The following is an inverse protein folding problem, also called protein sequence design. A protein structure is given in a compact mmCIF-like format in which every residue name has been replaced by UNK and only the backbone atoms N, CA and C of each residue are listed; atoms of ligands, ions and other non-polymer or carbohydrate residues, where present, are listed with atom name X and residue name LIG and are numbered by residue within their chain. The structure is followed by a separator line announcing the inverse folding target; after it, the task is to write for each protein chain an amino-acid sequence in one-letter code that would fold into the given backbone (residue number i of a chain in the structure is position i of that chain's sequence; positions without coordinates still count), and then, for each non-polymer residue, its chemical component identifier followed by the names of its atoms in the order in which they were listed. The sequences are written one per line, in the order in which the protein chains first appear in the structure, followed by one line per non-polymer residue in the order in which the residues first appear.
data_IF_904790393450
#
_entry.id   IF_904790393450
#
_cell.length_a   1.000
_cell.length_b   1.000
_cell.length_c   1.000
_cell.angle_alpha   90.00
_cell.angle_beta   90.00
_cell.angle_gamma   90.00
#
_symmetry.space_group_name_H-M   'P 1'
#
loop_
_entity.id
_entity.type
_entity.pdbx_description
1 polymer ?
#
# COMPACT_ATOMS: atom_id res chain seq x y z
N UNK A 1 -42.72 -1.69 -4.38
CA UNK A 1 -42.40 -1.87 -5.13
C UNK A 1 -41.59 -0.31 -5.46
N UNK A 2 -40.34 -0.34 -5.42
CA UNK A 2 -39.71 1.13 -4.75
C UNK A 2 -38.41 1.13 -6.23
N UNK A 3 -38.20 1.74 -7.15
CA UNK A 3 -37.70 2.10 -8.52
C UNK A 3 -36.45 2.48 -7.88
N UNK A 4 -35.02 1.67 -7.87
CA UNK A 4 -33.60 2.44 -7.62
C UNK A 4 -33.17 2.81 -9.06
N UNK A 5 -33.10 4.16 -8.80
CA UNK A 5 -32.60 4.89 -9.54
C UNK A 5 -30.93 4.10 -9.84
N UNK A 6 -30.15 3.94 -10.83
CA UNK A 6 -29.36 3.36 -11.16
C UNK A 6 -28.49 4.95 -11.21
N UNK A 7 -27.41 5.42 -10.65
CA UNK A 7 -26.30 6.20 -10.74
C UNK A 7 -25.27 5.60 -11.91
N UNK A 8 -25.64 5.58 -12.96
CA UNK A 8 -24.78 5.77 -13.95
C UNK A 8 -23.94 6.97 -14.18
N UNK A 9 -22.85 7.19 -13.85
CA UNK A 9 -21.82 8.56 -13.99
C UNK A 9 -21.78 8.27 -15.82
N UNK A 10 -22.22 9.58 -15.82
CA UNK A 10 -22.40 9.53 -18.17
C UNK A 10 -20.72 9.57 -17.98
N UNK A 11 -21.04 8.73 -19.10
CA UNK A 11 -19.69 8.62 -19.90
C UNK A 11 -19.79 10.20 -20.47
N UNK A 12 -18.57 11.16 -20.16
CA UNK A 12 -18.38 12.08 -20.86
C UNK A 12 -18.54 12.37 -22.44
N UNK A 13 -19.27 13.45 -22.88
CA UNK A 13 -19.96 13.36 -24.23
C UNK A 13 -18.63 13.52 -25.02
N UNK A 14 -17.22 13.87 -24.96
CA UNK A 14 -15.77 14.07 -25.21
C UNK A 14 -15.03 12.71 -25.66
N UNK A 15 -15.72 11.41 -24.79
CA UNK A 15 -15.03 10.09 -24.76
C UNK A 15 -15.32 8.89 -26.00
N UNK A 16 -16.38 9.44 -26.46
CA UNK A 16 -17.13 8.41 -27.60
C UNK A 16 -15.95 8.10 -28.52
N UNK A 17 -15.70 6.74 -29.07
CA UNK A 17 -14.75 6.06 -29.70
C UNK A 17 -13.34 6.33 -29.12
N UNK A 18 -13.23 6.40 -28.15
CA UNK A 18 -11.93 6.16 -27.61
C UNK A 18 -11.91 5.18 -26.94
N UNK A 19 -10.36 4.46 -27.11
CA UNK A 19 -10.56 2.98 -26.58
C UNK A 19 -9.77 3.02 -24.85
N UNK A 20 -10.39 3.28 -23.71
CA UNK A 20 -10.34 2.84 -22.51
C UNK A 20 -9.75 1.98 -22.03
N UNK A 21 -8.49 2.43 -21.63
CA UNK A 21 -7.53 2.17 -20.49
C UNK A 21 -7.25 1.98 -19.63
N UNK A 22 -7.80 0.70 -18.31
CA UNK A 22 -7.70 1.24 -16.97
C UNK A 22 -6.27 0.13 -16.91
N UNK A 23 -5.59 1.00 -15.38
CA UNK A 23 -4.39 0.91 -14.85
C UNK A 23 -5.19 0.32 -13.56
N UNK A 24 -4.97 -0.98 -13.02
CA UNK A 24 -5.59 -1.42 -11.83
C UNK A 24 -4.59 -1.73 -10.40
N UNK A 25 -4.39 -0.46 -9.93
CA UNK A 25 -3.60 -0.56 -8.88
C UNK A 25 -2.36 0.48 -9.00
N UNK A 26 -1.90 1.64 -9.08
CA UNK A 26 -0.80 2.48 -8.99
C UNK A 26 0.18 2.43 -8.37
N UNK A 27 1.21 1.61 -8.71
CA UNK A 27 2.16 1.30 -7.72
C UNK A 27 3.22 1.78 -9.07
N UNK A 28 4.81 1.46 -8.40
CA UNK A 28 6.09 1.86 -9.57
C UNK A 28 5.70 1.74 -10.84
N UNK A 29 5.78 0.87 -11.44
CA UNK A 29 5.23 0.07 -12.89
C UNK A 29 3.86 1.30 -13.53
N UNK A 30 2.61 1.32 -12.75
CA UNK A 30 1.90 2.27 -13.18
C UNK A 30 1.78 3.74 -13.48
N UNK A 31 2.75 4.37 -12.03
CA UNK A 31 3.17 5.67 -12.03
C UNK A 31 4.05 5.89 -13.27
N UNK A 32 5.01 4.75 -13.86
CA UNK A 32 5.63 5.19 -14.49
C UNK A 32 4.77 5.64 -16.00
N UNK A 33 3.82 4.63 -16.29
CA UNK A 33 2.89 4.44 -16.99
C UNK A 33 2.02 5.73 -17.26
N UNK A 34 1.85 6.44 -16.11
CA UNK A 34 1.20 7.33 -15.79
C UNK A 34 1.98 8.75 -16.39
N UNK A 35 3.14 8.98 -16.17
CA UNK A 35 4.26 9.84 -16.42
C UNK A 35 4.16 9.69 -17.85
N UNK A 36 4.44 8.77 -18.51
CA UNK A 36 4.95 9.07 -20.00
C UNK A 36 3.71 9.08 -20.63
N UNK A 37 2.49 8.43 -20.13
CA UNK A 37 1.18 8.84 -20.80
C UNK A 37 0.85 11.09 -20.45
N UNK A 38 1.11 11.43 -19.63
CA UNK A 38 1.70 13.10 -19.42
C UNK A 38 1.95 13.35 -20.96
N UNK A 39 3.29 12.67 -21.12
CA UNK A 39 4.36 13.04 -22.36
C UNK A 39 4.21 12.65 -23.47
N UNK A 40 3.37 11.56 -23.77
CA UNK A 40 3.37 11.31 -24.99
C UNK A 40 1.88 9.98 -25.00
N UNK A 41 0.50 10.94 -24.74
CA UNK A 41 -0.85 10.34 -24.87
C UNK A 41 -1.10 9.55 -25.39
N UNK A 42 -1.77 8.19 -25.68
CA UNK A 42 -1.81 7.76 -26.85
C UNK A 42 -2.76 8.14 -27.50
N UNK A 43 -3.29 8.25 -28.91
CA UNK A 43 -3.99 8.74 -29.71
C UNK A 43 -5.58 8.63 -29.78
N UNK A 44 -6.75 8.91 -29.57
CA UNK A 44 -8.17 8.34 -29.69
C UNK A 44 -7.69 7.17 -28.41
N UNK A 45 -7.58 7.59 -27.34
CA UNK A 45 -7.33 6.98 -26.08
C UNK A 45 -8.09 7.31 -24.55
N UNK A 46 -8.29 6.77 -23.71
CA UNK A 46 -8.59 7.53 -21.93
C UNK A 46 -7.83 6.59 -21.45
N UNK A 47 -7.44 7.07 -20.09
CA UNK A 47 -6.68 6.66 -19.01
C UNK A 47 -7.61 6.40 -17.75
N UNK A 48 -8.03 5.36 -17.35
CA UNK A 48 -8.20 5.58 -16.30
C UNK A 48 -7.68 4.72 -15.39
N UNK A 49 -7.06 5.64 -14.17
CA UNK A 49 -6.49 4.72 -13.16
C UNK A 49 -7.47 4.53 -11.85
N UNK A 50 -7.21 3.14 -11.54
CA UNK A 50 -8.16 2.80 -10.45
C UNK A 50 -7.30 2.27 -9.06
N UNK A 51 -7.34 2.79 -8.25
CA UNK A 51 -6.94 2.50 -6.85
C UNK A 51 -7.57 2.62 -5.69
N UNK A 52 -7.45 1.35 -4.61
CA UNK A 52 -7.84 1.30 -3.26
C UNK A 52 -7.84 2.76 -2.22
N UNK A 53 -6.76 3.04 -2.28
CA UNK A 53 -6.13 4.70 -1.73
C UNK A 53 -5.68 5.86 -3.11
N UNK A 54 -6.29 6.80 -2.17
CA UNK A 54 -6.09 8.04 -2.97
C UNK A 54 -4.86 8.76 -3.01
N UNK A 55 -4.01 7.68 -2.25
CA UNK A 55 -2.43 7.95 -3.07
C UNK A 55 -1.71 6.30 -2.76
N UNK A 56 -0.36 6.55 -3.10
CA UNK A 56 0.42 5.43 -3.56
C UNK A 56 1.52 5.49 -2.62
N UNK A 57 2.01 4.66 -1.76
CA UNK A 57 3.14 4.57 -0.65
C UNK A 57 4.49 3.81 -1.66
N UNK A 58 5.68 4.89 -1.16
CA UNK A 58 6.40 4.37 -1.81
C UNK A 58 7.34 3.33 -0.86
N UNK A 59 7.53 1.89 -0.75
CA UNK A 59 7.97 1.48 0.22
C UNK A 59 9.08 1.44 0.80
N UNK A 60 10.50 1.85 -0.16
CA UNK A 60 11.48 2.20 -0.07
C UNK A 60 12.04 3.54 1.49
N UNK A 61 10.68 4.41 1.52
CA UNK A 61 10.75 4.98 2.21
C UNK A 61 10.20 4.92 3.46
N UNK A 62 10.10 3.48 3.92
CA UNK A 62 9.05 3.28 4.61
C UNK A 62 9.99 3.54 6.50
N UNK A 63 11.28 2.92 5.90
CA UNK A 63 12.37 2.74 6.90
C UNK A 63 12.12 4.04 7.38
N UNK A 64 13.22 5.22 6.76
CA UNK A 64 13.19 6.48 6.46
C UNK A 64 12.21 7.17 7.83
N UNK A 65 10.88 7.20 7.35
CA UNK A 65 9.76 7.07 8.33
C UNK A 65 9.89 6.64 9.71
N UNK A 66 9.99 4.99 9.73
CA UNK A 66 10.20 5.01 11.23
C UNK A 66 11.22 5.42 11.88
N UNK A 67 12.71 5.54 11.26
CA UNK A 67 13.68 6.14 11.77
C UNK A 67 13.39 7.91 11.80
N UNK A 68 12.61 8.16 11.27
CA UNK A 68 12.43 10.04 11.70
C UNK A 68 13.01 10.65 10.69
N UNK A 69 13.77 10.47 9.39
CA UNK A 69 14.19 10.86 8.71
C UNK A 69 13.14 11.88 7.49
N UNK A 70 11.72 10.95 7.62
CA UNK A 70 10.90 11.64 7.14
C UNK A 70 9.49 11.51 7.87
N UNK A 71 8.30 12.47 7.55
CA UNK A 71 7.01 12.29 7.79
C UNK A 71 6.36 11.48 7.09
N UNK A 72 5.67 10.70 7.73
CA UNK A 72 4.27 9.80 6.54
C UNK A 72 4.22 10.22 5.63
N UNK A 73 3.42 11.56 5.57
CA UNK A 73 3.15 12.04 4.03
C UNK A 73 4.27 12.17 3.34
N UNK A 74 5.73 12.36 3.52
CA UNK A 74 6.35 12.27 2.09
C UNK A 74 6.79 10.47 1.70
N UNK A 75 6.55 10.08 2.03
CA UNK A 75 6.35 8.56 1.38
C UNK A 75 5.08 8.06 0.21
N UNK A 76 3.97 9.27 0.50
CA UNK A 76 3.11 9.50 -0.19
C UNK A 76 3.09 10.04 -1.75
N UNK A 77 2.15 9.14 -2.80
CA UNK A 77 1.84 10.00 -3.53
C UNK A 77 0.63 10.51 -4.19
N UNK A 78 0.52 11.60 -4.06
CA UNK A 78 -1.20 12.23 -4.34
C UNK A 78 -1.39 11.69 -5.60
N UNK A 79 -2.33 10.44 -5.82
CA UNK A 79 -2.89 10.09 -7.25
C UNK A 79 -4.33 11.12 -7.83
N UNK A 80 -4.82 12.09 -6.94
CA UNK A 80 -5.39 12.97 -7.57
C UNK A 80 -4.51 13.56 -8.41
N UNK A 81 -4.00 14.56 -7.48
CA UNK A 81 -3.02 15.56 -8.52
C UNK A 81 -2.06 14.85 -9.20
N UNK A 82 -1.43 13.74 -9.26
CA UNK A 82 -0.65 13.08 -10.38
C UNK A 82 -1.58 12.69 -11.67
N UNK A 83 -2.87 12.25 -11.55
CA UNK A 83 -3.62 11.93 -12.81
C UNK A 83 -4.33 12.69 -12.97
N UNK A 84 -4.39 14.11 -12.51
CA UNK A 84 -5.23 15.49 -13.35
C UNK A 84 -4.28 16.33 -13.99
N UNK A 85 -2.86 16.06 -13.47
CA UNK A 85 -1.34 16.85 -14.38
C UNK A 85 -1.38 15.48 -15.48
N UNK A 86 -1.49 14.33 -15.76
CA UNK A 86 -1.74 13.59 -16.52
C UNK A 86 -2.70 13.49 -17.72
N UNK A 87 -3.57 14.01 -16.67
CA UNK A 87 -5.48 14.05 -18.27
C UNK A 87 -5.62 12.96 -17.97
N UNK A 88 -5.44 11.72 -16.80
CA UNK A 88 -5.92 10.82 -16.48
C UNK A 88 -7.28 10.91 -15.84
N UNK A 89 -8.29 9.97 -15.60
CA UNK A 89 -9.41 10.04 -14.51
C UNK A 89 -8.82 9.02 -13.82
N UNK A 90 -9.13 9.49 -12.56
CA UNK A 90 -9.23 8.66 -10.73
C UNK A 90 -10.13 8.28 -10.48
N UNK A 91 -10.37 6.78 -10.55
CA UNK A 91 -11.18 5.98 -9.40
C UNK A 91 -10.22 5.50 -8.25
N UNK A 92 -11.01 5.84 -6.90
CA UNK A 92 -10.84 5.34 -5.78
C UNK A 92 -11.92 4.55 -5.01
N UNK A 93 -11.44 3.11 -5.17
CA UNK A 93 -12.23 2.09 -5.16
C UNK A 93 -11.90 0.28 -5.04
N UNK A 94 -12.32 -0.29 -4.27
CA UNK A 94 -11.39 -1.65 -3.89
C UNK A 94 -12.24 -2.49 -5.36
N UNK A 95 -11.65 -3.09 -5.92
CA UNK A 95 -12.41 -4.24 -7.12
C UNK A 95 -12.53 -5.29 -6.44
N UNK A 96 -13.88 -6.11 -6.35
CA UNK A 96 -14.31 -7.40 -5.76
C UNK A 96 -14.06 -8.45 -7.13
N UNK A 97 -14.35 -7.77 -8.15
CA UNK A 97 -14.16 -8.97 -9.31
C UNK A 97 -13.72 -8.37 -11.06
N UNK A 98 -13.41 -9.54 -11.89
CA UNK A 98 -12.78 -8.81 -12.97
C UNK A 98 -14.08 -9.62 -13.66
N UNK A 99 -14.70 -8.84 -14.36
CA UNK A 99 -15.58 -10.02 -15.78
C UNK A 99 -14.79 -10.23 -17.30
N UNK A 100 -13.85 -10.58 -17.47
CA UNK A 100 -13.54 -11.00 -18.97
C UNK A 100 -14.32 -10.57 -19.96
N UNK A 101 -15.19 -11.71 -20.15
CA UNK A 101 -16.14 -11.73 -21.05
C UNK A 101 -16.71 -10.41 -21.51
N UNK A 102 -17.58 -9.67 -20.56
CA UNK A 102 -18.09 -8.15 -20.56
C UNK A 102 -16.98 -7.06 -20.46
N UNK A 103 -15.88 -7.59 -20.31
CA UNK A 103 -14.71 -6.63 -20.21
C UNK A 103 -14.48 -5.33 -19.43
N UNK A 104 -15.57 -5.64 -17.81
CA UNK A 104 -15.76 -4.80 -16.89
C UNK A 104 -15.44 -5.47 -15.20
N UNK A 105 -14.41 -4.43 -14.85
CA UNK A 105 -14.50 -4.55 -13.65
C UNK A 105 -15.49 -3.95 -12.64
N UNK A 106 -15.89 -4.88 -11.44
CA UNK A 106 -17.11 -4.54 -10.67
C UNK A 106 -15.97 -3.97 -9.31
N UNK A 107 -16.46 -2.90 -9.31
CA UNK A 107 -16.01 -2.71 -7.44
C UNK A 107 -16.96 -3.05 -6.46
N UNK A 108 -16.42 -2.93 -4.91
CA UNK A 108 -17.48 -3.43 -3.69
C UNK A 108 -18.65 -2.37 -3.34
N UNK A 109 -18.32 -1.15 -4.10
CA UNK A 109 -19.84 -0.46 -4.35
C UNK A 109 -20.60 -0.72 -5.55
N UNK A 110 -20.70 -1.63 -6.89
CA UNK A 110 -21.03 -2.44 -7.20
C UNK A 110 -21.19 -1.28 -8.25
N UNK A 111 -20.34 -0.24 -8.40
CA UNK A 111 -20.06 0.26 -9.64
C UNK A 111 -19.24 -0.68 -10.97
N UNK A 112 -19.61 -0.41 -11.64
CA UNK A 112 -18.92 -1.28 -12.79
C UNK A 112 -18.04 -0.11 -13.83
N UNK A 113 -16.53 -0.81 -13.90
CA UNK A 113 -15.88 0.45 -14.82
C UNK A 113 -15.17 -0.68 -15.68
N UNK A 114 -15.98 -0.10 -17.58
CA UNK A 114 -15.89 -1.40 -18.49
C UNK A 114 -14.33 -0.70 -18.43
N UNK A 115 -13.76 -1.46 -19.57
CA UNK A 115 -12.23 -1.20 -20.46
C UNK A 115 -12.54 -1.50 -21.37
N UNK A 116 -11.41 -1.34 -22.29
CA UNK A 116 -10.52 -2.54 -23.78
C UNK A 116 -9.54 -2.84 -23.43
N UNK A 117 -9.12 -2.09 -22.80
CA UNK A 117 -7.22 -2.49 -21.82
C UNK A 117 -7.40 -3.00 -20.51
N UNK A 118 -6.79 -3.78 -20.34
CA UNK A 118 -6.65 -3.94 -18.47
C UNK A 118 -5.40 -4.06 -18.39
N UNK A 119 -4.45 -3.25 -17.30
CA UNK A 119 -3.36 -3.72 -17.23
C UNK A 119 -3.71 -3.79 -15.60
N UNK A 120 -2.84 -4.85 -14.69
CA UNK A 120 -3.05 -5.02 -13.23
C UNK A 120 -1.65 -5.11 -12.55
N UNK A 121 -2.05 -4.57 -11.74
CA UNK A 121 -0.22 -3.74 -10.80
C UNK A 121 -1.00 -3.71 -9.19
N UNK A 122 -1.60 -4.70 -8.59
CA UNK A 122 -2.41 -4.08 -7.27
C UNK A 122 -1.59 -4.41 -6.40
N UNK A 123 0.03 -4.84 -6.47
CA UNK A 123 0.57 -5.26 -5.73
C UNK A 123 0.49 -6.84 -4.87
N UNK A 124 0.94 -6.91 -3.81
CA UNK A 124 1.05 -8.13 -2.85
C UNK A 124 0.55 -7.55 -1.63
N UNK A 125 -0.23 -8.93 -0.85
CA UNK A 125 -0.48 -8.83 0.65
C UNK A 125 0.20 -9.86 1.33
N UNK A 126 -0.07 -9.06 2.90
CA UNK A 126 0.95 -9.93 3.47
C UNK A 126 0.13 -11.77 3.64
N UNK A 127 1.12 -12.83 3.33
CA UNK A 127 0.53 -14.10 3.86
C UNK A 127 0.37 -14.30 5.15
N UNK A 128 -0.71 -14.18 6.07
CA UNK A 128 -1.02 -14.75 7.50
C UNK A 128 -1.70 -16.13 7.29
N UNK A 129 -2.31 -16.37 6.49
CA UNK A 129 -3.19 -17.63 6.22
C UNK A 129 -2.48 -19.13 7.46
N UNK A 130 -0.94 -18.99 7.34
CA UNK A 130 -0.13 -20.35 7.85
C UNK A 130 0.20 -20.13 9.18
N UNK A 131 -0.26 -18.51 9.74
CA UNK A 131 -0.17 -17.79 11.21
C UNK A 131 -1.25 -17.63 12.16
N UNK A 132 -1.31 -17.90 13.50
CA UNK A 132 -2.25 -17.53 14.71
C UNK A 132 -1.20 -16.31 14.72
N UNK A 133 -2.41 -15.33 14.10
CA UNK A 133 -2.16 -14.38 14.43
C UNK A 133 -3.13 -13.30 15.41
N UNK A 134 -3.01 -12.70 16.32
CA UNK A 134 -3.92 -12.19 17.02
C UNK A 134 -3.81 -10.91 17.19
N UNK A 135 -4.61 -10.00 17.70
CA UNK A 135 -4.94 -7.96 17.52
C UNK A 135 -3.59 -7.46 17.81
N UNK A 136 -2.31 -8.09 18.49
CA UNK A 136 -1.43 -7.99 18.45
C UNK A 136 -0.40 -7.54 16.94
N UNK A 137 -1.17 -8.53 15.69
CA UNK A 137 -0.11 -8.46 15.12
C UNK A 137 -0.38 -7.09 14.06
N UNK A 138 0.82 -6.27 13.71
CA UNK A 138 0.49 -5.07 12.83
C UNK A 138 0.90 -5.24 11.63
N UNK A 139 -0.01 -5.71 10.49
CA UNK A 139 0.76 -6.27 9.11
C UNK A 139 1.46 -5.07 8.34
N UNK A 140 2.58 -4.92 8.24
CA UNK A 140 2.81 -3.73 7.25
C UNK A 140 2.67 -3.54 5.07
N UNK A 141 1.79 -4.49 5.49
CA UNK A 141 0.84 -3.84 3.95
C UNK A 141 -0.72 -4.00 4.64
N UNK A 142 -1.72 -2.90 4.35
CA UNK A 142 -1.42 -1.91 2.95
C UNK A 142 -0.36 -0.81 3.75
N UNK A 143 0.68 0.11 3.06
CA UNK A 143 1.68 0.48 3.80
C UNK A 143 1.15 1.88 3.80
N UNK A 144 0.12 2.61 3.25
CA UNK A 144 -0.39 3.90 2.93
C UNK A 144 -0.86 4.14 4.46
N UNK A 145 -1.23 2.84 5.49
CA UNK A 145 -2.32 2.92 6.90
C UNK A 145 -1.09 2.35 8.10
N UNK A 146 -0.06 1.49 7.64
CA UNK A 146 0.79 1.09 8.37
C UNK A 146 1.14 1.91 9.73
N UNK A 147 1.24 2.94 9.41
CA UNK A 147 1.93 3.96 10.62
C UNK A 147 0.97 4.61 11.73
N UNK A 148 -0.45 4.34 11.45
CA UNK A 148 -1.55 4.83 11.67
C UNK A 148 -2.03 3.77 12.53
N UNK A 149 -2.13 2.29 12.20
CA UNK A 149 -2.05 1.30 12.63
C UNK A 149 -1.07 0.78 13.86
N UNK A 150 0.38 1.03 13.23
CA UNK A 150 1.18 0.93 14.67
C UNK A 150 0.65 1.90 15.91
N UNK A 151 0.54 2.40 15.89
CA UNK A 151 -0.04 4.13 16.60
C UNK A 151 -1.28 3.51 17.27
N UNK A 152 -2.20 2.73 16.85
CA UNK A 152 -3.30 2.37 17.37
C UNK A 152 -2.95 1.22 18.34
N UNK A 153 -2.12 -0.01 17.74
CA UNK A 153 -1.78 -0.72 18.60
C UNK A 153 -1.05 -0.97 19.64
N UNK A 154 0.15 0.67 19.64
CA UNK A 154 1.10 1.01 20.97
C UNK A 154 -0.33 1.63 21.76
N UNK A 155 -1.01 2.38 21.10
CA UNK A 155 -2.48 2.85 22.22
C UNK A 155 -2.55 1.70 22.72
N UNK A 156 -3.69 0.64 22.00
CA UNK A 156 -4.11 -0.50 22.90
C UNK A 156 -3.59 -1.04 23.59
N UNK A 157 -2.56 -1.36 23.31
CA UNK A 157 -0.86 -1.72 24.33
C UNK A 157 -0.87 -1.12 25.56
N UNK A 158 -0.97 0.36 25.36
CA UNK A 158 -0.34 1.52 27.14
C UNK A 158 -1.98 1.08 27.88
N UNK A 159 -3.14 0.72 27.47
CA UNK A 159 -4.22 0.62 28.14
C UNK A 159 -4.36 -0.40 28.99
N UNK A 160 -3.87 -1.32 27.89
CA UNK A 160 -3.95 -2.89 28.98
C UNK A 160 -3.33 -3.46 29.61
N UNK A 161 -1.89 -2.59 30.08
CA UNK A 161 -0.67 -3.28 30.54
C UNK A 161 -0.29 -2.89 31.78
N UNK A 162 0.18 -3.50 32.77
CA UNK A 162 0.87 -2.78 33.95
C UNK A 162 2.37 -3.13 34.35
N UNK A 163 2.87 -3.42 33.27
CA UNK A 163 4.24 -3.72 32.92
C UNK A 163 5.25 -2.08 32.10
N UNK A 164 6.12 -1.71 32.37
CA UNK A 164 6.77 -0.61 31.80
C UNK A 164 7.87 -0.83 30.81
N UNK A 165 7.82 -2.70 30.53
CA UNK A 165 8.90 -2.86 29.54
C UNK A 165 7.81 -3.12 28.23
N UNK A 166 8.43 -2.59 26.78
CA UNK A 166 7.72 -2.91 25.94
C UNK A 166 8.55 -4.00 25.13
N UNK A 167 7.80 -4.73 23.92
CA UNK A 167 8.48 -5.86 23.81
C UNK A 167 7.78 -5.72 22.03
N UNK A 168 8.74 -5.61 21.12
CA UNK A 168 8.51 -5.30 19.57
C UNK A 168 8.92 -6.69 19.36
N UNK A 169 8.43 -7.28 18.52
CA UNK A 169 8.41 -8.39 17.63
C UNK A 169 8.32 -8.37 16.44
N UNK A 170 9.68 -8.36 15.43
CA UNK A 170 9.46 -8.35 13.80
C UNK A 170 9.55 -9.90 13.19
N UNK A 171 8.25 -10.09 12.67
CA UNK A 171 8.45 -11.38 12.04
C UNK A 171 8.63 -11.57 10.31
N UNK A 172 9.79 -12.13 9.91
CA UNK A 172 10.69 -11.75 8.67
C UNK A 172 11.84 -11.19 8.74
N UNK A 173 13.37 -12.22 8.60
CA UNK A 173 14.59 -11.63 8.51
C UNK A 173 15.21 -11.19 7.40
N UNK A 174 14.15 -10.98 5.75
CA UNK A 174 14.55 -10.66 4.40
C UNK A 174 14.87 -8.76 4.56
N UNK A 175 15.18 -8.35 3.18
CA UNK A 175 15.62 -7.65 3.33
C UNK A 175 14.78 -6.41 4.41
N UNK A 176 13.59 -6.14 4.09
CA UNK A 176 12.65 -5.61 4.31
C UNK A 176 12.58 -5.64 5.99
N UNK A 177 12.13 -6.93 6.52
CA UNK A 177 11.95 -7.22 8.00
C UNK A 177 13.61 -6.66 8.87
N UNK A 178 14.69 -6.89 8.45
CA UNK A 178 15.86 -6.07 8.47
C UNK A 178 15.89 -4.76 8.85
N UNK A 179 15.71 -3.83 7.52
CA UNK A 179 15.64 -2.90 8.00
C UNK A 179 14.24 -1.88 8.63
N UNK A 180 13.50 -2.95 9.06
CA UNK A 180 12.52 -2.56 9.83
C UNK A 180 12.73 -3.12 11.27
N UNK A 181 14.09 -3.79 11.27
CA UNK A 181 14.55 -4.19 13.24
C UNK A 181 15.44 -2.81 13.54
N UNK A 182 15.87 -2.24 12.28
CA UNK A 182 17.11 -1.24 12.68
C UNK A 182 16.30 0.26 13.13
N UNK A 183 14.97 0.30 12.08
CA UNK A 183 14.37 1.57 12.42
C UNK A 183 12.67 1.97 12.83
N UNK A 184 12.27 0.44 13.38
CA UNK A 184 11.13 0.61 13.61
C UNK A 184 11.32 0.69 15.46
N UNK A 185 12.04 0.47 15.78
CA UNK A 185 12.01 0.45 17.39
C UNK A 185 12.37 2.14 17.37
N UNK A 186 13.13 3.15 17.15
CA UNK A 186 13.36 4.35 17.10
C UNK A 186 11.81 4.86 17.07
N UNK A 187 10.89 4.51 16.08
CA UNK A 187 9.68 4.86 15.70
C UNK A 187 8.52 4.47 17.00
N UNK A 188 9.00 3.73 18.07
CA UNK A 188 8.55 2.89 18.82
C UNK A 188 8.78 3.98 20.53
N UNK A 189 9.85 4.02 20.47
CA UNK A 189 10.47 4.85 21.37
C UNK A 189 10.41 6.30 21.63
N UNK A 190 9.73 6.73 20.48
CA UNK A 190 9.14 8.28 20.18
C UNK A 190 7.64 8.16 20.58
N UNK A 191 7.00 7.07 20.19
CA UNK A 191 5.55 7.64 20.09
C UNK A 191 5.03 6.99 21.59
N UNK A 192 6.02 6.14 21.88
CA UNK A 192 5.80 5.56 23.81
C UNK A 192 6.27 6.02 24.67
N UNK A 193 7.55 7.40 24.36
CA UNK A 193 8.43 8.26 25.38
C UNK A 193 8.79 6.93 26.55
N UNK A 194 9.43 6.08 25.42
CA UNK A 194 10.13 4.94 27.05
C UNK A 194 11.48 5.04 26.73
N UNK A 195 12.28 4.79 28.11
CA UNK A 195 13.49 4.47 27.66
C UNK A 195 14.25 3.37 26.93
N UNK A 196 15.79 3.22 26.33
CA UNK A 196 15.87 2.05 25.33
C UNK A 196 16.55 0.70 26.42
N UNK A 197 16.10 1.15 27.85
CA UNK A 197 16.04 -0.33 28.90
C UNK A 197 14.86 -0.84 29.29
N UNK A 198 13.79 0.27 28.30
CA UNK A 198 12.42 -0.28 28.16
C UNK A 198 11.94 -1.01 26.91
N UNK A 199 12.99 -0.77 26.13
CA UNK A 199 11.95 -1.32 24.65
C UNK A 199 12.75 -3.01 24.17
N UNK A 200 12.19 -3.79 24.16
CA UNK A 200 13.36 -5.21 23.49
C UNK A 200 12.52 -5.42 22.57
N UNK A 201 13.65 -5.32 21.43
CA UNK A 201 13.05 -5.67 20.52
C UNK A 201 13.75 -7.39 19.82
N UNK A 202 13.11 -7.69 19.01
CA UNK A 202 13.06 -9.35 18.61
C UNK A 202 12.76 -9.18 17.32
N UNK A 203 13.91 -10.17 16.49
CA UNK A 203 13.96 -10.41 14.92
C UNK A 203 13.79 -11.68 14.67
N UNK A 204 12.83 -12.43 14.26
CA UNK A 204 12.38 -13.70 13.97
C UNK A 204 12.14 -13.89 12.54
N UNK A 205 12.87 -15.21 12.25
CA UNK A 205 13.44 -15.39 10.97
C UNK A 205 13.22 -16.84 10.47
N UNK A 206 12.70 -17.36 9.50
CA UNK A 206 12.58 -19.11 9.23
C UNK A 206 13.74 -19.67 8.41
N UNK A 207 15.09 -18.95 8.53
CA UNK A 207 15.96 -19.90 7.18
C UNK A 207 17.34 -19.63 8.52
N UNK A 208 18.13 -20.49 8.14
CA UNK A 208 19.31 -20.22 8.88
C UNK A 208 20.28 -18.31 9.12
N UNK A 209 19.92 -17.69 8.12
CA UNK A 209 20.52 -16.42 8.46
C UNK A 209 19.42 -15.56 7.79
N UNK A 210 20.02 -14.08 8.12
CA UNK A 210 19.14 -12.95 7.95
C UNK A 210 20.14 -12.57 6.37
N UNK A 211 18.74 -11.86 6.07
CA UNK A 211 19.37 -11.51 4.35
C UNK A 211 18.67 -13.09 3.50
N UNK A 212 18.40 -13.75 3.59
CA UNK A 212 18.30 -15.12 2.84
C UNK A 212 17.42 -14.32 1.24
N UNK A 213 18.17 -15.03 0.68
CA UNK A 213 17.94 -14.56 -0.76
C UNK A 213 18.89 -13.34 -1.53
N UNK A 214 19.35 -12.74 -0.62
CA UNK A 214 20.54 -11.93 -1.08
C UNK A 214 21.68 -12.25 -1.39
N UNK A 215 22.60 -11.02 -2.39
CA UNK A 215 24.18 -12.02 -2.27
C UNK A 215 25.11 -11.72 -0.80
N UNK A 216 25.93 -12.35 -0.79
CA UNK A 216 26.83 -12.55 0.13
C UNK A 216 26.88 -11.61 0.87
N UNK A 217 28.05 -10.63 -0.02
CA UNK A 217 28.31 -9.33 0.35
C UNK A 217 27.14 -8.23 0.95
N UNK A 218 25.58 -8.58 0.79
CA UNK A 218 24.53 -8.14 1.11
C UNK A 218 24.44 -8.99 2.97
N UNK A 219 24.17 -10.16 2.83
CA UNK A 219 23.93 -10.73 4.55
C UNK A 219 25.52 -10.49 5.28
N UNK A 220 26.78 -9.94 4.87
CA UNK A 220 27.48 -9.71 6.26
C UNK A 220 27.20 -8.73 6.70
N UNK A 221 26.05 -7.72 5.83
CA UNK A 221 25.53 -6.04 6.83
C UNK A 221 24.50 -6.36 7.45
N UNK A 222 23.66 -7.75 7.72
CA UNK A 222 22.05 -8.15 8.10
C UNK A 222 22.59 -8.41 9.40
#
# INVERSE_FOLDING_TARGET
MTEQSSHRKAIRSDDRGKTTLVLLGIGHAHLHVLREWRRRPLPNARLICLNNFGDSAYSGMLPGVLAGMYEPRQMKIDLASACRVAGAELIVGQVAAVDLPRRTLQLDSGQLVPFDLLSINVGSVPKQDEMQCDDRVVPIKPMQTFVERMRAAMSDWRERQSSSEFHLTIVGGGAGGTELAFCLPNFVQRELRVEPNQLRTTLVHGHDQLGAGTRESTRQLA
#
